data_IF_642302036742
#
_entry.id   IF_642302036742
#
_cell.length_a   1.000
_cell.length_b   1.000
_cell.length_c   1.000
_cell.angle_alpha   90.00
_cell.angle_beta   90.00
_cell.angle_gamma   90.00
#
_symmetry.space_group_name_H-M   'P 1'
#
loop_
_entity.id
_entity.type
_entity.pdbx_description
1 polymer ?
#
# COMPACT_ATOMS: atom_id res chain seq x y z
N UNK A 1 -6.07 -11.09 16.33
CA UNK A 1 -6.76 -11.41 14.85
C UNK A 1 -5.80 -12.34 14.31
N UNK A 2 -6.06 -13.79 13.87
CA UNK A 2 -5.74 -14.73 13.05
C UNK A 2 -6.48 -14.75 11.25
N UNK A 3 -5.24 -14.86 10.34
CA UNK A 3 -5.67 -14.65 8.91
C UNK A 3 -4.98 -15.97 8.74
N UNK A 4 -5.17 -16.94 7.42
CA UNK A 4 -4.74 -17.67 6.94
C UNK A 4 -3.29 -17.50 5.86
N UNK A 5 -3.55 -16.06 4.58
CA UNK A 5 -2.39 -15.44 4.01
C UNK A 5 -3.06 -14.05 4.01
N UNK A 6 -1.73 -13.78 4.47
CA UNK A 6 -1.30 -12.13 4.41
C UNK A 6 -0.65 -11.83 2.75
N UNK A 7 -0.73 -10.95 2.08
CA UNK A 7 -0.21 -10.03 0.85
C UNK A 7 0.24 -9.15 2.04
N UNK A 8 1.33 -8.98 1.33
CA UNK A 8 2.64 -7.78 1.92
C UNK A 8 2.68 -6.79 0.77
N UNK A 9 2.06 -5.64 1.11
CA UNK A 9 1.99 -4.51 -0.11
C UNK A 9 2.26 -3.29 1.00
N UNK A 10 2.77 -2.28 0.10
CA UNK A 10 2.54 -1.09 0.72
C UNK A 10 1.08 -0.26 0.92
N UNK A 11 1.01 -0.22 1.98
CA UNK A 11 -0.63 -0.19 2.12
C UNK A 11 -0.57 1.52 2.02
N UNK A 12 -1.87 2.05 1.89
CA UNK A 12 -1.65 3.82 1.39
C UNK A 12 -0.52 4.46 0.60
N UNK A 13 -0.15 3.90 -0.06
CA UNK A 13 0.99 4.59 -1.27
C UNK A 13 0.37 3.84 -2.53
N UNK A 14 -0.11 5.08 -3.44
CA UNK A 14 -0.34 5.49 -5.09
C UNK A 14 0.80 4.55 -6.00
N UNK A 15 0.73 3.63 -5.52
CA UNK A 15 1.78 2.37 -7.01
C UNK A 15 0.32 1.79 -7.41
N UNK A 16 -0.24 1.73 -8.08
CA UNK A 16 -1.25 1.39 -9.12
C UNK A 16 -0.70 0.09 -9.52
N UNK A 17 0.41 -0.04 -10.42
CA UNK A 17 0.87 -1.41 -10.34
C UNK A 17 1.19 -2.27 -9.62
N UNK A 18 1.84 -2.22 -8.27
CA UNK A 18 2.10 -3.10 -7.03
C UNK A 18 0.59 -3.11 -6.20
N UNK A 19 -0.02 -2.25 -6.54
CA UNK A 19 -1.40 -2.80 -6.09
C UNK A 19 -2.27 -3.49 -7.31
N UNK A 20 -2.36 -3.50 -8.72
CA UNK A 20 -2.92 -3.91 -8.92
C UNK A 20 -2.58 -5.70 -9.16
N UNK A 21 -1.50 -5.65 -9.37
CA UNK A 21 -0.72 -7.26 -8.56
C UNK A 21 -0.68 -8.07 -7.64
N UNK A 22 -0.78 -7.02 -6.44
CA UNK A 22 -1.36 -7.74 -5.19
C UNK A 22 -2.71 -8.06 -5.31
N UNK A 23 -4.03 -7.30 -5.92
CA UNK A 23 -5.48 -7.40 -6.05
C UNK A 23 -5.25 -8.97 -6.43
N UNK A 24 -4.63 -8.36 -8.25
CA UNK A 24 -4.64 -9.77 -8.70
C UNK A 24 -4.18 -11.15 -8.20
N UNK A 25 -3.61 -11.02 -6.91
CA UNK A 25 -2.56 -12.26 -5.99
C UNK A 25 -4.16 -12.70 -5.60
N UNK A 26 -4.39 -11.85 -4.58
CA UNK A 26 -5.44 -12.00 -3.51
C UNK A 26 -6.80 -12.77 -4.34
N UNK A 27 -7.35 -12.28 -5.68
CA UNK A 27 -8.20 -13.16 -6.05
C UNK A 27 -8.10 -14.31 -6.64
N UNK A 28 -6.41 -14.77 -7.34
CA UNK A 28 -6.36 -15.84 -7.73
C UNK A 28 -6.54 -16.93 -6.29
N UNK A 29 -5.42 -16.34 -4.79
CA UNK A 29 -5.58 -17.08 -3.84
C UNK A 29 -6.90 -17.47 -3.04
N UNK A 30 -7.70 -16.54 -3.21
CA UNK A 30 -8.93 -16.68 -2.76
C UNK A 30 -9.95 -17.56 -3.65
N UNK A 31 -10.16 -17.63 -5.26
CA UNK A 31 -10.39 -18.61 -5.72
C UNK A 31 -10.11 -20.11 -5.76
N UNK A 32 -8.62 -20.02 -5.60
CA UNK A 32 -7.56 -21.36 -5.34
C UNK A 32 -8.22 -21.68 -4.04
N UNK A 33 -8.38 -21.17 -2.93
CA UNK A 33 -8.92 -21.15 -1.80
C UNK A 33 -9.87 -21.17 -1.34
N UNK A 34 -10.88 -21.15 -1.29
CA UNK A 34 -12.63 -20.67 -1.29
C UNK A 34 -12.61 -20.70 0.24
N UNK A 35 -11.94 -21.41 1.31
CA UNK A 35 -12.47 -21.48 2.76
C UNK A 35 -11.50 -20.27 3.62
N UNK A 36 -10.22 -19.98 2.50
CA UNK A 36 -8.92 -19.56 3.45
C UNK A 36 -9.86 -17.29 3.36
N UNK A 37 -9.37 -17.32 4.35
CA UNK A 37 -9.41 -15.61 4.32
C UNK A 37 -7.92 -15.51 4.29
N UNK A 38 -7.87 -14.52 2.65
CA UNK A 38 -7.38 -14.23 2.34
C UNK A 38 -7.12 -12.14 2.55
N UNK A 39 -5.89 -11.89 2.87
CA UNK A 39 -6.19 -9.97 3.09
C UNK A 39 -4.71 -9.29 2.52
N UNK A 40 -4.65 -8.58 2.43
CA UNK A 40 -3.71 -7.92 1.99
C UNK A 40 -3.24 -7.14 3.31
N UNK A 41 -1.88 -7.05 3.99
CA UNK A 41 -1.42 -6.38 5.27
C UNK A 41 -1.52 -5.18 4.92
N UNK A 42 -2.22 -4.11 5.82
CA UNK A 42 -2.61 -3.19 5.95
C UNK A 42 -1.23 -2.24 6.49
N UNK A 43 -0.15 -1.68 6.02
CA UNK A 43 0.66 -1.15 6.99
C UNK A 43 1.65 -0.18 6.19
N UNK A 44 1.68 1.37 6.84
CA UNK A 44 1.80 2.48 6.10
C UNK A 44 3.32 2.47 6.68
N UNK A 45 3.99 2.47 5.13
CA UNK A 45 5.68 3.17 5.29
C UNK A 45 5.28 4.79 5.62
N UNK A 46 6.16 5.06 6.41
CA UNK A 46 5.77 6.58 6.20
C UNK A 46 6.86 6.94 5.34
N UNK A 47 8.02 5.96 5.42
CA UNK A 47 9.44 7.11 4.08
C UNK A 47 8.55 6.99 2.19
N UNK A 48 7.92 5.63 2.51
CA UNK A 48 6.99 5.89 0.95
C UNK A 48 5.84 6.91 0.69
N UNK A 49 5.30 7.01 2.03
CA UNK A 49 3.86 7.79 2.46
C UNK A 49 4.66 9.66 1.91
N UNK A 50 5.66 9.90 2.57
CA UNK A 50 6.20 10.87 2.63
C UNK A 50 7.08 11.25 1.13
N UNK A 51 7.78 9.71 0.27
CA UNK A 51 8.12 10.00 -0.87
C UNK A 51 6.80 10.92 -2.11
N UNK A 52 5.63 10.10 -1.59
CA UNK A 52 4.65 10.54 -2.91
C UNK A 52 3.75 11.62 -2.53
N UNK A 53 3.40 11.80 -0.78
CA UNK A 53 2.74 13.18 -0.75
C UNK A 53 3.07 13.88 0.02
N UNK A 54 4.36 13.90 1.08
CA UNK A 54 4.79 14.62 1.24
C UNK A 54 6.61 15.14 0.82
N UNK A 55 6.91 15.34 -0.02
CA UNK A 55 7.78 15.66 -0.92
C UNK A 55 8.72 16.72 -0.29
N UNK A 56 7.96 17.43 0.54
CA UNK A 56 9.10 18.82 1.40
C UNK A 56 9.37 17.88 2.68
N UNK A 57 8.72 17.06 3.18
CA UNK A 57 9.75 16.58 4.30
C UNK A 57 11.16 15.20 3.81
N UNK A 58 10.00 14.79 2.96
CA UNK A 58 11.57 13.70 2.27
C UNK A 58 12.50 14.07 1.82
N UNK A 59 12.90 15.63 1.27
CA UNK A 59 13.53 16.41 0.75
C UNK A 59 14.57 17.11 1.92
N UNK A 60 14.07 16.86 3.17
CA UNK A 60 14.40 17.26 4.48
C UNK A 60 15.41 16.13 4.57
N UNK A 61 15.25 14.79 4.48
CA UNK A 61 15.32 13.63 5.01
C UNK A 61 16.57 13.17 4.16
N UNK A 62 16.23 13.06 3.18
CA UNK A 62 16.98 12.79 1.92
C UNK A 62 17.77 13.22 0.82
N UNK A 63 18.88 14.08 1.41
CA UNK A 63 19.12 15.32 0.03
C UNK A 63 19.96 14.53 -1.05
N UNK A 64 20.01 13.81 -1.17
CA UNK A 64 20.84 13.05 -2.59
C UNK A 64 20.12 12.97 -3.53
N UNK A 65 18.62 12.73 -3.30
CA UNK A 65 17.75 12.40 -4.70
C UNK A 65 16.95 14.31 -4.67
N UNK A 66 17.72 14.96 -5.48
CA UNK A 66 17.77 16.16 -5.87
C UNK A 66 15.79 16.21 -6.24
N UNK A 67 15.33 17.60 -6.22
CA UNK A 67 14.27 17.83 -7.18
C UNK A 67 14.17 18.38 -8.29
N UNK A 68 15.53 18.16 -8.46
CA UNK A 68 15.28 17.92 -10.04
C UNK A 68 15.13 16.59 -10.92
N UNK A 69 15.54 15.57 -10.18
CA UNK A 69 15.30 13.99 -10.78
C UNK A 69 13.82 13.85 -10.97
N UNK A 70 13.26 14.58 -9.63
CA UNK A 70 11.68 14.48 -9.96
C UNK A 70 10.94 15.05 -10.69
N UNK A 71 11.11 16.30 -11.40
CA UNK A 71 10.67 17.36 -11.71
C UNK A 71 10.17 16.75 -12.96
N UNK A 72 10.82 15.52 -13.84
CA UNK A 72 10.39 14.73 -14.75
C UNK A 72 9.19 14.02 -14.84
N UNK A 73 9.28 13.25 -13.46
CA UNK A 73 8.51 11.86 -13.30
C UNK A 73 6.94 12.78 -11.94
N UNK A 74 7.68 13.70 -11.49
CA UNK A 74 5.86 14.40 -11.30
C UNK A 74 5.30 14.74 -12.82
N UNK A 75 4.40 14.02 -13.33
CA UNK A 75 3.50 13.87 -14.31
C UNK A 75 3.01 15.52 -13.62
N UNK A 76 2.23 16.61 -14.53
CA UNK A 76 2.02 17.42 -14.49
C UNK A 76 0.32 16.90 -14.48
N UNK A 77 -0.60 16.43 -13.13
CA UNK A 77 -1.51 15.55 -13.15
C UNK A 77 -2.21 16.83 -12.63
N UNK A 78 -3.33 17.37 -13.84
CA UNK A 78 -4.94 18.29 -13.33
C UNK A 78 -5.06 16.88 -12.12
N UNK A 79 -6.21 17.30 -11.22
CA UNK A 79 -6.72 16.67 -10.76
C UNK A 79 -6.43 15.88 -9.37
N UNK A 80 -5.10 15.73 -8.81
CA UNK A 80 -4.56 15.13 -7.95
C UNK A 80 -5.28 14.48 -6.69
N UNK A 81 -6.61 16.07 -6.29
CA UNK A 81 -7.08 15.02 -4.79
C UNK A 81 -8.35 14.26 -5.33
N UNK A 82 -8.89 14.08 -6.75
CA UNK A 82 -9.71 13.58 -7.40
C UNK A 82 -9.31 11.62 -7.95
N UNK A 83 -8.12 11.88 -8.31
CA UNK A 83 -7.28 10.90 -7.89
C UNK A 83 -6.68 10.01 -6.89
N UNK A 84 -6.53 10.86 -6.13
CA UNK A 84 -6.48 10.26 -4.43
C UNK A 84 -7.54 9.85 -3.89
N UNK A 85 -8.93 10.66 -4.20
CA UNK A 85 -10.55 10.06 -3.73
C UNK A 85 -10.51 8.68 -3.93
N UNK A 86 -10.44 8.76 -6.11
CA UNK A 86 -10.82 7.52 -6.12
C UNK A 86 -10.07 6.16 -5.75
N UNK A 87 -8.79 6.30 -5.71
CA UNK A 87 -7.59 5.44 -4.92
C UNK A 87 -8.26 5.24 -3.78
N UNK A 88 -8.58 5.71 -2.91
CA UNK A 88 -8.94 5.58 -1.61
C UNK A 88 -10.27 4.50 -1.35
N UNK A 89 -11.01 4.97 -2.12
CA UNK A 89 -12.13 4.63 -2.27
C UNK A 89 -12.64 3.19 -3.38
N UNK A 90 -11.45 2.95 -4.03
CA UNK A 90 -11.41 1.85 -4.54
C UNK A 90 -10.58 0.97 -3.25
N UNK A 91 -9.89 1.28 -2.67
CA UNK A 91 -8.96 0.56 -1.32
C UNK A 91 -9.64 0.32 -0.80
N UNK A 92 -10.85 0.88 -0.10
CA UNK A 92 -12.31 0.53 1.32
C UNK A 92 -12.64 -0.58 0.25
N UNK A 93 -12.89 -1.08 -0.94
CA UNK A 93 -13.40 -2.25 -1.37
C UNK A 93 -12.63 -3.42 -1.37
N UNK A 94 -11.54 -3.27 -1.08
CA UNK A 94 -10.16 -4.45 -1.11
C UNK A 94 -10.48 -5.33 0.40
N UNK A 95 -10.73 -6.45 0.49
CA UNK A 95 -10.24 -7.47 1.56
C UNK A 95 -9.08 -7.03 2.36
N UNK A 96 -8.50 -6.01 3.33
CA UNK A 96 -7.79 -5.99 3.70
C UNK A 96 -7.59 -5.83 5.44
N UNK A 97 -6.25 -6.28 6.04
CA UNK A 97 -6.60 -6.10 7.41
C UNK A 97 -6.51 -4.71 8.46
N UNK A 98 -6.80 -4.33 9.41
CA UNK A 98 -6.56 -3.22 9.99
C UNK A 98 -5.23 -2.59 9.67
N UNK A 99 -5.01 -1.24 9.76
CA UNK A 99 -3.60 -0.70 9.84
C UNK A 99 -2.68 -1.44 10.81
N UNK A 100 -1.67 -2.01 10.49
CA UNK A 100 -0.54 -2.48 11.38
C UNK A 100 0.54 -1.78 11.34
N UNK A 101 0.83 -1.27 12.53
CA UNK A 101 1.90 -0.79 13.03
C UNK A 101 3.29 -1.23 14.58
N UNK A 102 3.89 -0.60 15.25
CA UNK A 102 4.69 -1.37 16.04
C UNK A 102 3.95 -1.52 17.35
N UNK A 103 3.03 -1.14 17.83
CA UNK A 103 2.07 -1.02 18.71
C UNK A 103 0.70 -2.28 18.53
N UNK A 104 0.70 -2.87 17.63
CA UNK A 104 -0.53 -3.64 17.23
C UNK A 104 0.19 -4.48 16.61
N UNK A 105 0.95 -4.65 16.53
CA UNK A 105 1.70 -6.36 15.33
C UNK A 105 1.65 -7.62 15.64
N UNK A 106 1.86 -7.22 17.60
CA UNK A 106 2.00 -9.08 17.74
C UNK A 106 0.34 -9.30 18.11
N UNK A 107 -0.63 -8.68 17.88
CA UNK A 107 -2.10 -8.62 18.00
C UNK A 107 -2.31 -9.77 16.63
N UNK A 108 -1.35 -9.92 15.48
CA UNK A 108 -1.58 -10.20 14.06
C UNK A 108 -0.88 -11.61 14.01
N UNK A 109 -1.88 -12.69 13.55
CA UNK A 109 -1.10 -13.68 12.89
C UNK A 109 -1.25 -14.03 11.72
N UNK A 110 -0.49 -14.45 10.90
CA UNK A 110 -0.52 -15.26 9.49
C UNK A 110 0.13 -16.51 9.14
N UNK A 111 -0.62 -17.24 8.69
CA UNK A 111 -0.38 -18.87 8.47
C UNK A 111 0.80 -18.59 7.34
N UNK A 112 0.73 -18.13 6.88
CA UNK A 112 1.04 -17.37 5.50
C UNK A 112 1.72 -16.39 5.13
N UNK A 113 2.66 -15.89 4.58
CA UNK A 113 2.50 -14.25 4.18
C UNK A 113 3.84 -14.23 2.47
N UNK A 114 3.00 -13.64 2.01
CA UNK A 114 3.88 -13.21 0.33
C UNK A 114 4.29 -11.78 0.41
N UNK A 115 5.66 -11.51 -0.60
CA UNK A 115 5.58 -10.27 -0.23
C UNK A 115 6.29 -10.24 -2.13
#
# INVERSE_FOLDING_TARGET
>A
MKYDIGIQTFWNVPNYGTFAQAYALQKVLQEINENKDVRQIAHLDKHHFNFYYDIAAYYRSFPIWKKSFWKSFLINSKNIEEKEKNFFSAYETIPHTMNIDLKNIKEFQFDKILA
#
